data_IF_955521003968
#
_entry.id   IF_955521003968
#
_cell.length_a   1.000
_cell.length_b   1.000
_cell.length_c   1.000
_cell.angle_alpha   90.00
_cell.angle_beta   90.00
_cell.angle_gamma   90.00
#
_symmetry.space_group_name_H-M   'P 1'
#
loop_
_entity.id
_entity.type
_entity.pdbx_description
1 polymer ?
#
# COMPACT_ATOMS: atom_id res chain seq x y z
N UNK A 1 -18.01 -11.81 19.36
CA UNK A 1 -16.74 -12.08 19.89
C UNK A 1 -15.87 -10.91 20.56
N UNK A 2 -15.46 -11.02 21.50
CA UNK A 2 -14.60 -9.81 22.13
C UNK A 2 -13.41 -9.65 20.82
N UNK A 3 -13.06 -8.34 20.79
CA UNK A 3 -12.02 -7.46 20.40
C UNK A 3 -10.64 -7.94 21.03
N UNK A 4 -9.75 -8.66 19.73
CA UNK A 4 -8.40 -8.92 20.65
C UNK A 4 -7.56 -7.56 21.29
N UNK A 5 -7.44 -6.45 20.39
CA UNK A 5 -7.36 -5.06 20.75
C UNK A 5 -8.56 -4.80 21.58
N UNK A 6 -8.80 -4.40 22.82
CA UNK A 6 -10.07 -3.69 23.50
C UNK A 6 -10.21 -2.23 22.92
N UNK A 7 -8.81 -1.89 22.54
CA UNK A 7 -8.75 -0.02 22.58
C UNK A 7 -9.64 0.24 21.20
N UNK A 8 -9.90 -0.95 20.13
CA UNK A 8 -10.49 -0.45 19.15
C UNK A 8 -12.18 -0.45 19.06
N UNK A 9 -12.88 0.64 19.46
CA UNK A 9 -14.15 0.97 19.79
C UNK A 9 -14.68 1.70 18.36
N UNK A 10 -14.09 1.89 17.28
CA UNK A 10 -14.83 2.79 16.45
C UNK A 10 -13.77 1.48 15.11
N UNK A 11 -14.38 1.12 13.79
CA UNK A 11 -13.96 0.38 12.73
C UNK A 11 -12.34 1.18 12.18
N UNK A 12 -10.95 0.35 11.66
CA UNK A 12 -10.12 0.68 10.84
C UNK A 12 -10.81 0.40 9.61
N UNK A 13 -10.67 0.98 8.25
CA UNK A 13 -11.04 0.85 7.03
C UNK A 13 -9.28 0.47 6.51
N UNK A 14 -9.26 -0.71 5.80
CA UNK A 14 -8.02 -0.85 4.94
C UNK A 14 -8.44 -0.65 3.34
N UNK A 15 -7.59 0.26 2.91
CA UNK A 15 -7.76 0.19 1.19
C UNK A 15 -6.86 -0.34 1.00
N UNK A 16 -6.57 -1.47 0.32
CA UNK A 16 -5.48 -2.09 -0.24
C UNK A 16 -5.50 -1.75 -1.99
N UNK A 17 -3.98 -1.09 -2.13
CA UNK A 17 -3.76 -0.83 -3.52
C UNK A 17 -3.54 -2.33 -4.55
N UNK A 18 -4.54 -2.73 -4.83
CA UNK A 18 -4.60 -3.99 -5.57
C UNK A 18 -4.28 -4.05 -6.94
N UNK A 19 -3.04 -3.40 -7.46
CA UNK A 19 -2.21 -3.56 -8.35
C UNK A 19 -0.53 -3.60 -7.83
N UNK A 20 0.38 -4.00 -8.92
CA UNK A 20 1.78 -4.35 -9.01
C UNK A 20 2.51 -4.39 -7.59
N UNK A 21 3.20 -4.42 -7.19
CA UNK A 21 4.40 -4.51 -6.16
C UNK A 21 4.47 -6.19 -6.61
N UNK A 22 4.50 -6.60 -4.96
CA UNK A 22 5.08 -8.07 -4.65
C UNK A 22 4.18 -9.03 -5.64
N UNK A 23 2.97 -8.47 -6.09
CA UNK A 23 1.96 -9.85 -7.23
C UNK A 23 2.18 -9.78 -8.30
N UNK A 24 2.96 -9.12 -8.94
CA UNK A 24 3.61 -8.91 -9.99
C UNK A 24 4.72 -8.65 -10.22
N UNK A 25 5.53 -9.26 -9.61
CA UNK A 25 7.32 -9.06 -9.33
C UNK A 25 7.54 -10.42 -9.77
N UNK A 26 9.07 -10.24 -10.47
CA UNK A 26 9.81 -11.25 -11.25
C UNK A 26 10.88 -11.44 -10.36
N UNK A 27 10.80 -12.71 -9.58
CA UNK A 27 12.40 -13.53 -8.74
C UNK A 27 13.06 -14.25 -9.79
N UNK A 28 14.01 -14.52 -9.25
CA UNK A 28 15.56 -15.22 -9.84
C UNK A 28 15.81 -16.01 -8.24
N UNK A 29 16.33 -16.99 -9.02
CA UNK A 29 17.21 -17.44 -7.64
C UNK A 29 19.11 -17.96 -8.38
N UNK A 30 20.06 -17.09 -7.72
CA UNK A 30 21.95 -16.97 -8.58
C UNK A 30 22.38 -17.77 -7.91
N UNK A 31 22.67 -18.44 -8.67
CA UNK A 31 23.71 -19.87 -8.32
C UNK A 31 25.25 -19.85 -8.25
N UNK A 32 25.67 -18.32 -8.35
CA UNK A 32 26.96 -18.22 -8.14
C UNK A 32 27.09 -16.68 -7.99
N UNK A 33 28.86 -16.13 -8.52
CA UNK A 33 29.34 -15.00 -8.51
C UNK A 33 28.76 -14.15 -10.29
N UNK A 34 28.57 -13.20 -9.67
CA UNK A 34 28.12 -12.45 -11.16
C UNK A 34 27.28 -11.08 -10.59
N UNK A 35 27.28 -9.71 -11.50
CA UNK A 35 26.87 -8.82 -11.44
C UNK A 35 25.36 -8.34 -11.58
N UNK A 36 24.59 -8.80 -10.68
CA UNK A 36 23.02 -7.74 -10.61
C UNK A 36 22.91 -6.64 -11.28
N UNK A 37 22.20 -6.02 -12.09
CA UNK A 37 21.51 -5.13 -12.96
C UNK A 37 19.98 -4.99 -13.03
N UNK A 38 19.51 -3.53 -12.90
CA UNK A 38 18.46 -3.45 -13.49
C UNK A 38 18.21 -2.95 -14.54
N UNK A 39 17.57 -2.95 -15.62
CA UNK A 39 18.10 -2.23 -16.85
C UNK A 39 16.67 -1.96 -17.56
N UNK A 40 16.46 -0.72 -17.78
CA UNK A 40 15.41 -0.05 -18.24
C UNK A 40 15.91 0.52 -19.72
N UNK A 41 14.69 0.28 -20.66
CA UNK A 41 15.46 0.64 -22.25
C UNK A 41 14.30 1.38 -22.99
N UNK A 42 14.65 2.87 -22.70
CA UNK A 42 13.37 3.71 -23.55
C UNK A 42 12.64 3.71 -24.72
N UNK A 43 12.03 3.34 -25.32
CA UNK A 43 11.37 3.67 -26.76
C UNK A 43 12.32 4.43 -27.22
N UNK A 44 13.54 4.42 -28.15
CA UNK A 44 13.98 5.23 -29.06
C UNK A 44 15.18 5.60 -28.37
N UNK A 45 15.33 4.92 -27.16
CA UNK A 45 16.45 5.79 -26.40
C UNK A 45 17.80 4.57 -26.21
N UNK A 46 18.84 5.18 -25.52
CA UNK A 46 19.59 4.31 -25.13
C UNK A 46 19.03 3.37 -24.09
N UNK A 47 19.91 1.98 -23.52
CA UNK A 47 19.54 1.34 -22.18
C UNK A 47 20.24 2.41 -20.96
N UNK A 48 19.44 2.20 -20.03
CA UNK A 48 19.81 2.54 -18.46
C UNK A 48 20.12 1.66 -17.34
N UNK A 49 21.10 1.47 -16.95
CA UNK A 49 21.82 0.83 -16.24
C UNK A 49 22.26 0.89 -15.02
N UNK A 50 21.12 0.26 -14.17
CA UNK A 50 21.76 0.43 -12.67
C UNK A 50 21.93 -0.97 -11.88
N UNK A 51 23.50 -0.65 -11.42
CA UNK A 51 23.98 -1.63 -10.37
C UNK A 51 23.38 -2.28 -9.42
N UNK A 52 22.95 -3.08 -9.31
CA UNK A 52 21.96 -3.38 -7.51
C UNK A 52 22.82 -4.23 -6.98
N UNK A 53 23.89 -5.59 -7.08
CA UNK A 53 24.46 -6.04 -6.49
C UNK A 53 25.60 -7.00 -7.18
N UNK A 54 27.04 -6.91 -6.65
CA UNK A 54 27.60 -8.13 -7.16
C UNK A 54 28.07 -8.88 -6.09
N UNK A 55 27.64 -10.55 -6.88
CA UNK A 55 27.61 -11.68 -5.96
C UNK A 55 29.20 -12.01 -6.11
N UNK A 56 29.79 -11.96 -5.05
CA UNK A 56 30.78 -12.58 -4.72
C UNK A 56 31.07 -13.80 -4.57
N UNK A 57 32.42 -14.78 -4.78
CA UNK A 57 31.99 -16.53 -4.35
C UNK A 57 32.01 -16.97 -2.82
N UNK A 58 32.13 -15.64 -1.82
CA UNK A 58 31.74 -15.91 -0.25
C UNK A 58 30.11 -15.62 -0.30
N UNK A 59 29.45 -15.36 -1.21
CA UNK A 59 27.97 -15.21 -0.93
C UNK A 59 27.14 -16.48 -1.75
N UNK A 60 27.80 -17.35 -2.02
CA UNK A 60 27.33 -18.59 -2.63
C UNK A 60 26.34 -18.60 -3.34
N UNK A 61 25.62 -17.57 -4.02
CA UNK A 61 25.00 -17.41 -4.89
C UNK A 61 23.71 -16.80 -3.61
N UNK A 62 22.38 -16.74 -4.18
CA UNK A 62 21.22 -15.64 -3.23
C UNK A 62 20.32 -15.61 -4.26
N UNK A 63 19.03 -14.55 -4.15
CA UNK A 63 18.15 -14.40 -4.52
C UNK A 63 17.39 -13.46 -5.34
N UNK A 64 16.96 -12.39 -6.28
CA UNK A 64 17.06 -11.49 -6.91
C UNK A 64 15.54 -11.44 -7.43
N UNK A 65 14.47 -9.92 -6.63
CA UNK A 65 13.25 -9.72 -7.48
C UNK A 65 13.33 -8.40 -7.68
N UNK A 66 12.64 -7.85 -9.05
CA UNK A 66 12.10 -6.94 -9.40
C UNK A 66 10.46 -6.46 -9.05
N UNK A 67 10.42 -5.43 -9.16
CA UNK A 67 8.60 -5.01 -8.97
C UNK A 67 8.58 -3.80 -9.26
N UNK A 68 7.28 -3.42 -9.86
CA UNK A 68 6.83 -2.29 -10.48
C UNK A 68 5.21 -1.44 -10.03
N UNK A 69 5.47 -0.57 -10.32
CA UNK A 69 4.06 0.38 -10.00
C UNK A 69 3.73 1.61 -11.78
N UNK A 70 2.95 2.42 -11.23
CA UNK A 70 2.73 2.98 -12.52
C UNK A 70 2.11 4.13 -11.69
N UNK A 71 2.31 5.41 -12.23
CA UNK A 71 1.69 6.60 -11.91
C UNK A 71 0.28 6.78 -11.98
N UNK A 72 -0.66 6.02 -12.91
CA UNK A 72 -2.54 6.01 -13.10
C UNK A 72 -2.48 5.01 -12.23
N UNK A 73 -2.25 3.93 -11.95
CA UNK A 73 -2.75 3.53 -10.84
C UNK A 73 -2.58 3.94 -9.34
N UNK A 74 -1.55 4.17 -9.09
CA UNK A 74 -1.15 5.18 -7.65
C UNK A 74 -2.41 6.54 -7.72
N UNK A 75 -2.55 7.26 -8.95
CA UNK A 75 -3.16 8.28 -8.83
C UNK A 75 -4.58 7.67 -8.58
N UNK A 76 -4.98 6.87 -9.13
CA UNK A 76 -6.49 5.89 -9.46
C UNK A 76 -6.82 5.68 -7.68
N UNK A 77 -5.67 4.67 -6.99
CA UNK A 77 -6.01 4.55 -5.98
C UNK A 77 -6.00 5.56 -4.56
N UNK A 78 -5.50 6.95 -4.95
CA UNK A 78 -5.27 8.21 -4.40
C UNK A 78 -6.83 8.59 -4.42
N UNK A 79 -7.47 8.68 -5.57
CA UNK A 79 -8.61 9.54 -5.93
C UNK A 79 -9.67 8.38 -5.05
N UNK A 80 -9.62 7.29 -5.27
CA UNK A 80 -10.40 5.99 -4.71
C UNK A 80 -10.67 6.56 -3.28
N UNK A 81 -9.10 6.55 -2.40
CA UNK A 81 -8.81 6.42 -1.10
C UNK A 81 -9.35 7.76 -0.42
N UNK A 82 -9.42 8.88 -1.13
CA UNK A 82 -9.87 10.17 -0.78
C UNK A 82 -11.59 10.31 -1.01
N UNK A 83 -11.86 9.85 -2.10
CA UNK A 83 -13.30 9.77 -1.96
C UNK A 83 -14.22 9.08 -0.89
N UNK A 84 -13.24 7.89 -0.86
CA UNK A 84 -14.01 7.02 0.62
C UNK A 84 -13.69 7.51 1.64
N UNK A 85 -12.45 8.60 2.06
CA UNK A 85 -12.38 8.89 3.07
C UNK A 85 -13.89 10.06 3.65
N UNK A 86 -13.88 10.82 2.64
CA UNK A 86 -15.24 12.30 2.53
C UNK A 86 -16.63 11.61 2.52
N UNK A 87 -17.09 10.53 2.25
CA UNK A 87 -17.81 9.88 2.02
C UNK A 87 -18.22 9.37 3.68
N UNK A 88 -16.99 8.20 4.44
CA UNK A 88 -17.27 7.71 5.57
C UNK A 88 -17.26 9.31 6.85
N UNK A 89 -16.93 10.65 6.19
CA UNK A 89 -15.91 11.26 7.27
C UNK A 89 -15.37 10.90 7.98
N UNK A 90 -14.14 10.13 8.24
CA UNK A 90 -13.35 9.51 8.64
C UNK A 90 -11.70 10.03 7.99
N UNK A 91 -11.12 10.31 8.72
CA UNK A 91 -9.56 10.85 8.61
C UNK A 91 -9.11 9.72 7.90
N UNK A 92 -7.79 9.75 6.57
CA UNK A 92 -6.99 9.23 6.22
C UNK A 92 -5.46 9.17 6.43
N UNK A 93 -4.98 8.10 6.72
CA UNK A 93 -3.69 8.01 6.33
C UNK A 93 -3.47 6.79 5.17
N UNK A 94 -2.25 7.19 4.96
CA UNK A 94 -1.35 6.67 3.93
C UNK A 94 -0.05 6.01 4.27
N UNK A 95 0.31 5.36 3.99
CA UNK A 95 1.51 4.29 4.72
C UNK A 95 2.69 3.83 4.07
N UNK A 96 3.79 4.43 4.04
CA UNK A 96 5.11 3.41 2.89
C UNK A 96 6.09 3.30 4.23
N UNK A 97 7.53 3.12 2.95
CA UNK A 97 8.41 3.00 3.85
C UNK A 97 10.14 4.11 3.04
N UNK A 98 8.75 4.94 2.68
CA UNK A 98 10.07 6.30 1.64
C UNK A 98 11.06 6.64 2.33
N UNK A 99 11.62 6.50 3.54
CA UNK A 99 12.98 6.89 4.11
C UNK A 99 13.91 5.25 3.32
N UNK A 100 13.54 4.31 3.07
CA UNK A 100 14.19 3.82 2.35
C UNK A 100 14.33 3.52 1.04
N UNK A 101 12.54 3.18 0.76
CA UNK A 101 12.47 3.36 -0.63
C UNK A 101 12.32 4.59 -1.42
N UNK A 102 13.23 5.41 -1.14
CA UNK A 102 13.23 6.68 -1.61
C UNK A 102 12.55 6.98 -3.17
N UNK A 103 13.15 6.15 -3.87
CA UNK A 103 12.40 7.17 -5.16
C UNK A 103 10.54 6.11 -5.26
N UNK A 104 10.72 5.22 -4.97
CA UNK A 104 9.81 3.60 -5.16
C UNK A 104 8.09 4.32 -4.20
N UNK A 105 8.99 4.27 -2.91
CA UNK A 105 7.66 4.55 -1.93
C UNK A 105 7.32 6.76 -1.76
N UNK A 106 8.51 6.71 -2.25
CA UNK A 106 8.56 8.65 -2.34
C UNK A 106 7.53 8.87 -3.24
N UNK A 107 7.31 7.94 -5.06
CA UNK A 107 6.52 8.22 -5.60
C UNK A 107 5.15 7.98 -5.05
N UNK A 108 4.36 6.84 -4.05
CA UNK A 108 3.54 6.87 -3.64
C UNK A 108 3.31 8.02 -3.08
N UNK A 109 4.27 8.69 -1.93
CA UNK A 109 3.73 10.13 -1.36
C UNK A 109 3.58 11.13 -1.94
N UNK A 110 4.13 11.37 -2.70
CA UNK A 110 4.67 12.54 -3.78
C UNK A 110 2.81 12.59 -4.74
N UNK A 111 2.51 11.47 -4.89
CA UNK A 111 1.57 11.57 -5.91
C UNK A 111 0.23 11.62 -5.44
N UNK A 112 0.14 10.97 -3.89
CA UNK A 112 -0.77 11.18 -3.22
C UNK A 112 -1.21 12.71 -2.48
N UNK A 113 -0.15 13.46 -1.77
CA UNK A 113 -0.19 14.69 -1.76
C UNK A 113 -0.28 15.91 -2.54
N UNK A 114 0.64 15.66 -3.96
CA UNK A 114 0.04 16.26 -5.33
C UNK A 114 -1.83 16.08 -5.26
N UNK A 115 -2.68 15.45 -5.38
CA UNK A 115 -3.89 14.98 -5.72
C UNK A 115 -4.23 15.61 -4.22
N UNK A 116 -4.21 15.45 -3.33
CA UNK A 116 -4.51 16.09 -1.97
C UNK A 116 -4.73 17.51 -2.22
N UNK A 117 -3.64 18.25 -2.27
CA UNK A 117 -3.44 19.96 -1.92
C UNK A 117 -4.37 20.19 -3.38
N UNK A 118 -4.16 19.70 -4.16
CA UNK A 118 -4.72 20.60 -5.83
C UNK A 118 -6.16 19.97 -5.77
N UNK A 119 -6.74 18.94 -5.14
CA UNK A 119 -8.24 18.22 -5.70
C UNK A 119 -9.32 18.21 -4.15
N UNK A 120 -8.76 17.74 -3.31
CA UNK A 120 -9.40 17.42 -1.98
C UNK A 120 -9.39 17.91 -1.03
N UNK A 121 -8.49 18.83 -0.41
CA UNK A 121 -7.89 19.56 0.99
C UNK A 121 -8.93 20.54 1.37
N UNK A 122 -9.94 21.13 0.29
CA UNK A 122 -11.04 21.83 0.61
C UNK A 122 -12.06 20.83 0.69
N UNK A 123 -12.38 20.07 0.58
CA UNK A 123 -13.52 18.57 0.79
C UNK A 123 -13.12 17.97 2.42
N UNK A 124 -12.13 17.71 2.32
CA UNK A 124 -11.49 17.60 3.78
C UNK A 124 -11.49 18.23 5.09
N UNK A 125 -11.17 19.33 4.68
CA UNK A 125 -11.24 20.69 5.74
C UNK A 125 -13.20 21.15 5.91
N UNK A 126 -14.01 21.12 5.24
CA UNK A 126 -15.16 21.44 5.00
C UNK A 126 -15.80 19.98 5.70
N UNK A 127 -15.27 18.90 5.80
CA UNK A 127 -16.00 17.60 6.30
C UNK A 127 -15.22 17.30 7.69
N UNK A 128 -14.52 18.33 8.30
CA UNK A 128 -13.66 18.36 9.53
C UNK A 128 -12.48 17.02 9.56
N UNK A 129 -12.20 16.49 8.35
CA UNK A 129 -11.48 15.13 8.59
C UNK A 129 -10.03 15.84 8.26
N UNK A 130 -8.35 14.90 7.98
CA UNK A 130 -7.52 15.23 7.67
C UNK A 130 -6.80 13.84 6.64
N UNK A 131 -5.77 14.26 5.61
CA UNK A 131 -5.30 13.15 5.17
C UNK A 131 -3.74 13.50 5.97
N UNK A 132 -3.14 12.33 6.00
CA UNK A 132 -1.73 12.16 6.60
C UNK A 132 -1.09 11.04 5.99
N UNK A 133 0.48 11.20 5.55
CA UNK A 133 0.85 10.68 5.07
C UNK A 133 1.85 10.10 6.39
N UNK A 134 2.87 8.44 6.83
CA UNK A 134 2.90 7.69 7.79
C UNK A 134 3.78 6.85 7.61
N UNK A 135 5.23 6.43 8.29
CA UNK A 135 6.00 5.82 8.14
C UNK A 135 5.44 4.38 8.44
N UNK A 136 4.96 2.95 7.69
CA UNK A 136 4.22 1.79 7.72
C UNK A 136 4.96 1.58 9.39
N UNK A 137 5.82 1.47 9.79
CA UNK A 137 6.25 1.11 11.00
C UNK A 137 5.91 2.17 12.43
N UNK A 138 6.21 3.37 12.31
CA UNK A 138 5.03 4.21 13.20
C UNK A 138 3.32 3.97 12.98
N UNK A 139 2.82 4.14 11.69
CA UNK A 139 1.20 3.62 11.37
C UNK A 139 0.79 2.52 12.47
N UNK A 140 1.45 1.09 11.88
CA UNK A 140 0.93 -0.02 12.88
C UNK A 140 1.03 0.52 14.51
N UNK A 141 2.57 0.82 14.92
CA UNK A 141 2.45 1.18 16.48
C UNK A 141 1.11 2.06 16.92
N UNK A 142 0.99 3.10 16.06
CA UNK A 142 -0.52 3.68 16.71
C UNK A 142 -1.62 3.19 15.80
N UNK A 143 -2.23 2.32 15.16
CA UNK A 143 -2.94 1.54 15.07
C UNK A 143 -3.07 0.73 16.02
N UNK A 144 -2.56 0.07 16.83
CA UNK A 144 -2.80 -0.88 18.17
C UNK A 144 -3.16 0.04 19.36
N UNK A 145 -2.53 1.15 19.45
CA UNK A 145 -2.99 2.67 20.41
C UNK A 145 -4.01 3.27 20.50
N UNK A 146 -4.83 3.17 19.01
CA UNK A 146 -5.41 3.96 18.76
C UNK A 146 -7.03 3.58 18.71
N UNK A 147 -7.83 4.61 19.02
CA UNK A 147 -9.50 3.56 19.24
C UNK A 147 -10.14 3.57 17.96
N UNK A 148 -9.62 3.12 16.68
CA UNK A 148 -9.86 3.43 15.43
C UNK A 148 -10.44 4.37 14.94
N UNK A 149 -11.20 4.48 13.99
CA UNK A 149 -12.10 5.20 13.55
C UNK A 149 -11.64 5.96 12.36
N UNK A 150 -11.03 5.57 11.43
CA UNK A 150 -10.06 6.13 10.06
C UNK A 150 -9.92 5.09 9.14
N UNK A 151 -9.62 5.51 7.97
CA UNK A 151 -8.42 4.61 6.39
C UNK A 151 -7.51 5.38 6.90
N UNK A 152 -6.79 3.46 6.77
CA UNK A 152 -5.67 3.31 6.02
C UNK A 152 -5.69 2.60 4.93
N UNK A 153 -4.96 3.52 3.73
CA UNK A 153 -4.27 3.61 2.30
C UNK A 153 -3.04 2.71 2.21
N UNK A 154 -3.25 1.76 1.79
CA UNK A 154 -1.72 0.86 1.97
C UNK A 154 -1.50 0.14 0.23
N UNK A 155 -0.53 0.18 0.25
CA UNK A 155 0.04 -0.59 -0.52
C UNK A 155 -0.26 -2.20 -0.70
N UNK A 156 -0.03 -2.94 -1.79
CA UNK A 156 -0.91 -3.81 -2.13
C UNK A 156 -0.20 -5.03 -0.93
N UNK A 157 0.87 -5.16 -1.10
CA UNK A 157 1.55 -6.18 0.25
C UNK A 157 0.97 -6.01 1.88
N UNK A 158 1.11 -4.26 2.02
CA UNK A 158 0.92 -3.99 3.38
C UNK A 158 -0.25 -4.21 3.21
N UNK A 159 -1.66 -3.86 3.07
CA UNK A 159 -3.17 -3.74 2.75
C UNK A 159 -3.42 -5.40 3.05
N UNK A 160 -2.71 -6.43 2.54
CA UNK A 160 -3.14 -7.73 2.74
C UNK A 160 -2.99 -8.45 3.72
N UNK A 161 -1.64 -8.14 4.31
CA UNK A 161 -1.02 -8.71 5.46
C UNK A 161 -2.09 -7.54 7.02
N UNK A 162 -2.07 -6.25 6.63
CA UNK A 162 -2.94 -5.50 7.41
C UNK A 162 -4.43 -5.42 8.13
N UNK A 163 -4.85 -6.28 6.42
CA UNK A 163 -6.76 -6.23 7.09
C UNK A 163 -6.83 -7.54 7.35
N UNK A 164 -5.58 -8.68 7.46
CA UNK A 164 -6.36 -9.90 8.58
C UNK A 164 -5.53 -9.77 9.62
N UNK A 165 -4.67 -8.72 10.11
CA UNK A 165 -4.70 -8.27 11.23
C UNK A 165 -6.08 -8.07 11.89
N UNK A 166 -6.19 -6.46 11.08
CA UNK A 166 -7.54 -5.43 11.62
C UNK A 166 -8.67 -6.53 11.59
N UNK A 167 -9.06 -8.05 10.74
CA UNK A 167 -9.79 -8.41 10.72
C UNK A 167 -9.94 -9.50 12.52
N UNK A 168 -8.69 -9.84 12.02
CA UNK A 168 -8.46 -10.69 13.86
C UNK A 168 -8.49 -10.14 15.10
N UNK A 169 -8.20 -8.82 15.00
CA UNK A 169 -8.22 -8.22 15.54
C UNK A 169 -9.67 -7.65 16.19
N UNK A 170 -10.52 -7.36 15.35
CA UNK A 170 -12.14 -7.18 15.09
C UNK A 170 -12.62 -8.82 15.58
N UNK A 171 -12.29 -9.62 15.63
CA UNK A 171 -12.56 -11.51 16.20
C UNK A 171 -12.52 -12.48 15.49
N UNK A 172 -12.50 -11.88 13.90
CA UNK A 172 -12.44 -13.18 12.89
C UNK A 172 -12.43 -12.68 11.80
N UNK A 173 -11.44 -13.03 10.75
CA UNK A 173 -11.48 -12.75 9.49
C UNK A 173 -13.00 -13.01 8.50
N UNK A 174 -14.35 -14.11 9.37
CA UNK A 174 -15.29 -14.42 8.42
C UNK A 174 -16.15 -13.19 9.07
N UNK A 175 -15.83 -11.90 9.79
CA UNK A 175 -16.33 -10.95 10.33
C UNK A 175 -16.32 -9.75 9.16
N UNK A 176 -15.34 -9.73 8.38
CA UNK A 176 -14.62 -8.78 7.68
C UNK A 176 -15.14 -8.59 5.82
N UNK A 177 -15.50 -7.46 5.71
CA UNK A 177 -16.32 -7.75 4.33
C UNK A 177 -15.63 -6.47 3.51
N UNK A 178 -15.39 -7.34 2.29
CA UNK A 178 -14.11 -6.93 1.07
C UNK A 178 -15.13 -6.36 0.12
N UNK A 179 -14.45 -5.15 -0.49
CA UNK A 179 -14.97 -4.88 -1.86
C UNK A 179 -13.78 -4.21 -2.69
N UNK A 180 -13.45 -4.60 -3.48
CA UNK A 180 -13.05 -3.82 -4.53
C UNK A 180 -13.72 -3.07 -6.04
N UNK A 181 -13.33 -2.05 -5.78
CA UNK A 181 -13.76 -0.63 -6.64
C UNK A 181 -12.88 -0.20 -7.38
N UNK A 182 -13.30 0.28 -8.93
CA UNK A 182 -12.55 0.35 -9.53
C UNK A 182 -12.56 1.92 -9.53
N UNK A 183 -11.10 2.26 -10.15
CA UNK A 183 -11.04 4.08 -10.21
C UNK A 183 -12.20 4.99 -10.81
N UNK A 184 -13.12 4.47 -11.35
CA UNK A 184 -14.22 5.14 -12.17
C UNK A 184 -15.38 4.90 -11.38
N UNK A 185 -15.23 4.40 -9.83
CA UNK A 185 -15.98 4.05 -8.73
C UNK A 185 -17.69 3.46 -9.45
N UNK A 186 -17.70 2.85 -10.21
CA UNK A 186 -18.99 1.99 -10.87
C UNK A 186 -18.50 0.90 -10.86
N UNK A 187 -17.36 0.20 -10.73
CA UNK A 187 -17.36 -1.69 -10.77
C UNK A 187 -17.03 -1.87 -9.36
N UNK A 188 -17.71 -3.02 -8.34
CA UNK A 188 -17.68 -3.47 -7.51
C UNK A 188 -17.47 -5.05 -7.91
N UNK A 189 -16.63 -5.38 -6.94
CA UNK A 189 -16.60 -7.14 -6.69
C UNK A 189 -16.13 -6.74 -5.48
N UNK A 190 -17.07 -8.06 -4.56
CA UNK A 190 -17.64 -8.22 -3.44
C UNK A 190 -16.75 -9.94 -3.05
N UNK A 191 -15.50 -9.77 -2.31
CA UNK A 191 -14.57 -11.01 -1.90
C UNK A 191 -15.27 -11.67 -0.02
N UNK A 192 -15.17 -12.36 0.53
CA UNK A 192 -14.74 -12.78 1.44
C UNK A 192 -13.08 -11.96 2.04
N UNK A 193 -12.95 -11.47 2.49
CA UNK A 193 -11.57 -11.38 2.66
C UNK A 193 -10.62 -12.57 3.52
N UNK A 194 -11.29 -13.96 3.58
CA UNK A 194 -9.97 -14.50 3.74
C UNK A 194 -10.46 -15.79 2.72
N UNK A 195 -9.35 -16.55 2.39
CA UNK A 195 -9.07 -17.32 1.43
C UNK A 195 -10.43 -19.00 1.31
N UNK A 196 -10.02 -19.54 0.44
CA UNK A 196 -11.22 -20.55 0.95
C UNK A 196 -10.89 -21.53 1.84
N UNK A 197 -11.62 -21.49 2.75
CA UNK A 197 -11.60 -22.38 3.85
C UNK A 197 -11.49 -23.81 3.25
#
# INVERSE_FOLDING_TARGET
IPRLVPGWKKPIIIGRHAFGDQYRAKDHVIKGEGTLKMVFTPKGGEPEEIEVFNFQKHHQGGVAQTQYNTDESISGFAHASFKLAIDKKLPLYMSTKNTILKKYDGRFKDIFQEIYDKEYKADFEKAGIWYEHRLIDDMVAQMIKSEGGYIMALKNYDGDVQSDIVAQGFGSLGLMTSVLITPDGKTFESEAAHGTV
#
